data_IF_412371654479
#
_entry.id   IF_412371654479
#
_cell.length_a   1.000
_cell.length_b   1.000
_cell.length_c   1.000
_cell.angle_alpha   90.00
_cell.angle_beta   90.00
_cell.angle_gamma   90.00
#
_symmetry.space_group_name_H-M   'P 1'
#
loop_
_entity.id
_entity.type
_entity.pdbx_description
1 polymer ?
#
# COMPACT_ATOMS: atom_id res chain seq x y z
N UNK A 1 13.19 -28.84 -8.18
CA UNK A 1 12.62 -28.10 -7.16
C UNK A 1 11.41 -27.37 -8.38
N UNK A 2 10.01 -27.29 -7.67
CA UNK A 2 9.00 -26.57 -8.41
C UNK A 2 9.24 -25.11 -8.30
N UNK A 3 9.12 -24.33 -9.73
CA UNK A 3 9.08 -23.46 -9.74
C UNK A 3 7.61 -22.50 -8.84
N UNK A 4 8.11 -21.27 -7.96
CA UNK A 4 7.18 -20.46 -7.46
C UNK A 4 6.65 -20.21 -7.88
N UNK A 5 4.70 -20.45 -7.46
CA UNK A 5 3.49 -19.88 -7.99
C UNK A 5 2.93 -18.91 -7.13
N UNK A 6 2.68 -18.30 -7.59
CA UNK A 6 1.95 -17.12 -7.38
C UNK A 6 0.42 -16.84 -7.76
N UNK A 7 -0.81 -16.39 -6.73
CA UNK A 7 -2.06 -16.67 -7.37
C UNK A 7 -2.34 -15.07 -7.15
N UNK A 8 -2.33 -14.68 -8.65
CA UNK A 8 -2.20 -13.76 -9.18
C UNK A 8 -4.22 -13.15 -9.46
N UNK A 9 -4.14 -11.98 -8.29
CA UNK A 9 -5.61 -11.45 -8.54
C UNK A 9 -6.23 -11.06 -10.08
N UNK A 10 -5.21 -10.46 -10.51
CA UNK A 10 -5.69 -10.20 -11.89
C UNK A 10 -6.41 -10.69 -13.27
N UNK A 11 -5.58 -12.16 -13.09
CA UNK A 11 -5.73 -13.43 -14.04
C UNK A 11 -6.97 -14.48 -13.41
N UNK A 12 -6.91 -14.06 -12.16
CA UNK A 12 -7.76 -15.34 -11.10
C UNK A 12 -7.00 -16.54 -11.23
N UNK A 13 -5.82 -16.58 -11.59
CA UNK A 13 -4.81 -18.14 -11.48
C UNK A 13 -3.63 -17.90 -10.46
N UNK A 14 -3.44 -19.74 -10.14
CA UNK A 14 -1.59 -19.36 -9.66
C UNK A 14 -0.54 -19.23 -11.11
N UNK A 15 -0.39 -18.31 -11.46
CA UNK A 15 0.61 -18.18 -12.22
C UNK A 15 2.59 -18.39 -11.50
N UNK A 16 3.19 -19.06 -12.59
CA UNK A 16 4.66 -18.83 -12.33
C UNK A 16 5.24 -17.51 -11.99
N UNK A 17 5.96 -17.01 -10.95
CA UNK A 17 6.47 -16.21 -10.65
C UNK A 17 7.92 -15.70 -11.90
N UNK A 18 7.55 -14.65 -12.29
CA UNK A 18 8.79 -14.50 -13.39
C UNK A 18 8.91 -12.98 -13.16
N UNK A 19 10.23 -12.65 -12.03
CA UNK A 19 10.40 -11.55 -12.04
C UNK A 19 10.68 -10.56 -13.47
N UNK A 20 10.27 -9.33 -13.01
CA UNK A 20 11.06 -8.56 -14.22
C UNK A 20 12.07 -7.88 -14.34
N UNK A 21 13.21 -8.28 -13.02
CA UNK A 21 14.59 -8.37 -13.53
C UNK A 21 15.06 -9.72 -13.36
N UNK A 22 15.26 -10.19 -13.76
CA UNK A 22 16.47 -11.51 -12.98
C UNK A 22 17.19 -11.69 -11.96
N UNK A 23 17.96 -10.49 -11.74
CA UNK A 23 18.61 -9.89 -10.99
C UNK A 23 18.12 -9.23 -9.30
N UNK A 24 16.74 -8.94 -9.36
CA UNK A 24 16.04 -8.01 -8.52
C UNK A 24 14.49 -8.24 -8.55
N UNK A 25 14.01 -8.71 -7.27
CA UNK A 25 12.47 -8.79 -6.94
C UNK A 25 12.46 -7.23 -5.99
N UNK A 26 10.71 -6.71 -6.41
CA UNK A 26 10.37 -5.53 -5.89
C UNK A 26 8.85 -6.39 -5.07
N UNK A 27 8.53 -5.86 -4.16
CA UNK A 27 7.43 -6.28 -3.69
C UNK A 27 6.83 -5.20 -2.66
N UNK A 28 5.55 -4.58 -3.00
CA UNK A 28 5.51 -3.33 -1.95
C UNK A 28 3.73 -3.96 -1.28
N UNK A 29 3.75 -3.51 -0.59
CA UNK A 29 2.34 -3.97 0.48
C UNK A 29 1.82 -2.78 1.44
N UNK A 30 0.44 -2.62 0.85
CA UNK A 30 0.25 -1.22 1.86
C UNK A 30 0.10 -1.79 3.46
N UNK A 31 1.26 -0.18 4.31
CA UNK A 31 1.14 -0.69 5.41
C UNK A 31 -0.38 -0.11 6.33
N UNK A 32 0.13 0.62 7.37
CA UNK A 32 -1.18 0.99 8.42
C UNK A 32 -1.49 2.37 8.00
N UNK A 33 -2.67 2.76 8.22
CA UNK A 33 -3.14 3.73 8.68
C UNK A 33 -3.24 4.31 10.32
N UNK A 34 -2.06 5.18 10.96
CA UNK A 34 -1.67 5.19 12.08
C UNK A 34 -2.58 5.98 13.07
N UNK A 35 -3.70 5.55 13.08
CA UNK A 35 -4.85 6.21 13.81
C UNK A 35 -5.07 5.99 15.43
N UNK A 36 -5.25 4.55 15.55
CA UNK A 36 -5.46 4.10 16.55
C UNK A 36 -4.75 2.37 16.55
N UNK A 37 -4.33 2.00 17.68
CA UNK A 37 -3.87 0.44 18.25
C UNK A 37 -3.80 -0.55 17.27
N UNK A 38 -3.25 -1.32 16.55
CA UNK A 38 -3.57 -2.59 15.64
C UNK A 38 -3.89 -3.22 16.18
N UNK A 39 -5.27 -4.20 15.57
CA UNK A 39 -5.98 -5.24 15.86
C UNK A 39 -5.54 -6.26 15.59
N UNK A 40 -6.33 -7.70 15.97
CA UNK A 40 -5.38 -9.48 15.21
C UNK A 40 -5.65 -8.96 13.23
N UNK A 41 -6.95 -8.69 13.27
CA UNK A 41 -7.27 -8.20 11.58
C UNK A 41 -6.09 -7.48 11.28
N UNK A 42 -5.23 -6.74 11.25
CA UNK A 42 -4.00 -6.14 10.96
C UNK A 42 -2.46 -7.12 11.53
N UNK A 43 -3.18 -8.19 12.16
CA UNK A 43 -1.70 -9.08 12.11
C UNK A 43 -1.82 -9.98 11.07
N UNK A 44 -2.61 -10.63 10.75
CA UNK A 44 -3.19 -11.48 9.33
C UNK A 44 -2.02 -11.44 8.43
N UNK A 45 -2.89 -10.00 7.25
CA UNK A 45 -1.84 -9.67 6.33
C UNK A 45 0.28 -9.04 6.68
N UNK A 46 0.33 -8.76 7.67
CA UNK A 46 1.60 -8.72 8.21
C UNK A 46 2.38 -10.04 8.13
N UNK A 47 1.64 -10.90 8.55
CA UNK A 47 2.40 -12.40 8.96
C UNK A 47 2.32 -13.24 7.37
N UNK A 48 1.16 -12.77 6.79
CA UNK A 48 0.89 -13.23 5.25
C UNK A 48 2.50 -12.93 3.94
N UNK A 49 2.29 -11.68 4.21
CA UNK A 49 3.28 -11.11 3.53
C UNK A 49 4.66 -11.25 3.96
N UNK A 50 5.09 -11.33 5.49
CA UNK A 50 6.39 -11.85 5.75
C UNK A 50 6.60 -12.82 5.13
N UNK A 51 6.00 -14.11 4.95
CA UNK A 51 6.04 -15.30 4.61
C UNK A 51 6.06 -14.91 3.23
N UNK A 52 5.57 -14.30 2.17
CA UNK A 52 5.78 -14.43 1.17
C UNK A 52 7.33 -13.64 0.95
N UNK A 53 7.85 -12.72 1.80
CA UNK A 53 8.83 -11.87 1.67
C UNK A 53 9.54 -12.89 1.85
N UNK A 54 9.94 -13.83 3.15
CA UNK A 54 11.10 -14.98 3.44
C UNK A 54 10.63 -15.95 2.26
N UNK A 55 9.96 -16.17 1.16
CA UNK A 55 9.67 -17.13 0.20
C UNK A 55 10.86 -15.96 -0.75
N UNK A 56 10.69 -14.96 -0.98
CA UNK A 56 11.64 -14.60 -2.02
C UNK A 56 13.22 -14.29 -1.91
N UNK A 57 12.99 -14.21 -0.46
CA UNK A 57 14.90 -14.26 0.37
C UNK A 57 15.14 -15.80 0.02
N UNK A 58 14.58 -16.16 0.09
CA UNK A 58 14.96 -17.97 0.46
C UNK A 58 15.20 -18.40 -1.11
N UNK A 59 14.03 -17.63 -2.14
CA UNK A 59 14.91 -18.14 -3.99
C UNK A 59 15.24 -17.05 -4.65
N UNK A 60 15.55 -15.84 -4.18
CA UNK A 60 16.51 -14.94 -5.14
C UNK A 60 17.50 -14.34 -4.19
N UNK A 61 18.04 -14.88 -2.56
CA UNK A 61 18.35 -14.05 -1.95
C UNK A 61 18.21 -12.92 -1.48
N UNK A 62 18.46 -12.29 -0.21
CA UNK A 62 18.15 -11.28 1.35
C UNK A 62 18.66 -9.85 -0.52
N UNK A 63 19.63 -9.64 -0.28
CA UNK A 63 19.98 -8.49 -1.20
C UNK A 63 19.43 -7.79 -2.42
N UNK A 64 18.66 -9.32 -3.38
CA UNK A 64 17.79 -9.10 -4.32
C UNK A 64 16.09 -9.06 -3.96
N UNK A 65 15.80 -8.84 -3.04
CA UNK A 65 14.63 -8.50 -2.59
C UNK A 65 14.02 -7.24 -1.72
N UNK A 66 13.56 -6.13 -2.90
CA UNK A 66 13.45 -4.84 -2.45
C UNK A 66 11.80 -4.74 -1.75
N UNK A 67 11.71 -5.29 -0.66
CA UNK A 67 9.95 -4.53 -0.18
C UNK A 67 9.88 -3.89 0.76
N UNK A 68 9.08 -3.18 0.08
CA UNK A 68 8.17 -1.41 0.62
C UNK A 68 6.97 -1.73 0.85
N UNK A 69 7.21 -1.26 2.97
CA UNK A 69 5.55 -0.83 3.12
C UNK A 69 5.40 0.30 3.54
N UNK A 70 4.53 1.54 3.35
CA UNK A 70 4.00 2.46 4.01
C UNK A 70 3.63 2.52 4.91
N UNK A 71 3.96 3.77 5.53
CA UNK A 71 3.23 4.43 6.97
C UNK A 71 2.07 5.50 6.53
N UNK A 72 0.80 4.89 6.63
CA UNK A 72 -0.14 6.24 6.33
C UNK A 72 -0.20 6.94 7.24
N UNK A 73 0.30 8.69 7.09
CA UNK A 73 0.49 9.12 8.54
C UNK A 73 -0.51 10.59 8.69
N UNK A 74 -0.87 10.64 7.02
CA UNK A 74 -1.97 11.88 6.99
C UNK A 74 -3.25 11.03 6.78
N UNK A 75 -4.38 11.35 7.49
CA UNK A 75 -5.77 10.90 6.81
C UNK A 75 -6.51 11.37 7.80
N UNK A 76 -8.12 11.36 6.90
CA UNK A 76 -9.22 11.48 7.89
C UNK A 76 -9.52 11.35 9.27
N UNK A 77 -9.69 10.31 9.40
CA UNK A 77 -9.30 9.49 10.72
C UNK A 77 -8.14 9.67 11.67
N UNK A 78 -6.80 10.38 11.22
CA UNK A 78 -5.80 10.87 11.88
C UNK A 78 -6.41 11.96 12.50
N UNK A 79 -6.80 12.93 11.73
CA UNK A 79 -7.04 14.04 11.97
C UNK A 79 -8.28 14.45 13.16
N UNK A 80 -9.31 13.29 12.36
CA UNK A 80 -10.28 13.22 13.47
C UNK A 80 -9.70 12.81 15.58
N UNK A 81 -8.94 11.83 14.93
CA UNK A 81 -8.37 10.88 16.35
C UNK A 81 -7.97 12.20 17.26
N UNK A 82 -6.99 12.80 16.34
CA UNK A 82 -5.84 13.72 16.75
C UNK A 82 -6.69 14.71 17.68
N UNK A 83 -8.03 15.01 16.74
CA UNK A 83 -8.77 15.99 17.62
C UNK A 83 -9.67 15.66 18.76
N UNK A 84 -10.21 14.73 18.93
CA UNK A 84 -10.60 13.89 19.94
C UNK A 84 -9.72 13.80 21.37
N UNK A 85 -8.54 13.22 21.06
CA UNK A 85 -7.69 12.97 22.26
C UNK A 85 -6.80 14.51 22.39
N UNK A 86 -6.88 15.50 21.81
CA UNK A 86 -6.53 16.93 22.21
C UNK A 86 -4.78 16.67 21.91
N UNK A 87 -4.26 16.09 20.99
CA UNK A 87 -2.80 16.20 20.99
C UNK A 87 -2.58 15.98 19.11
N UNK A 88 -1.11 16.33 19.01
CA UNK A 88 -0.76 16.22 17.71
C UNK A 88 -1.14 15.47 16.87
N UNK A 89 -1.20 15.51 15.45
CA UNK A 89 -1.24 14.94 14.52
C UNK A 89 0.40 13.70 14.63
N UNK A 90 1.03 14.39 14.77
CA UNK A 90 2.35 13.70 14.43
C UNK A 90 2.60 13.36 15.98
N UNK A 91 2.38 13.74 17.32
CA UNK A 91 2.19 12.82 18.10
C UNK A 91 1.56 11.46 18.31
N UNK A 92 0.02 11.93 18.04
CA UNK A 92 -0.65 10.75 17.95
C UNK A 92 -0.09 9.38 16.68
N UNK A 93 0.78 9.95 15.60
CA UNK A 93 1.44 9.15 14.42
C UNK A 93 2.39 8.54 14.65
N UNK A 94 3.09 9.25 15.65
CA UNK A 94 4.12 8.74 15.94
C UNK A 94 4.42 7.30 17.31
N UNK A 95 3.27 7.88 17.91
CA UNK A 95 3.27 6.78 18.99
C UNK A 95 2.26 5.37 18.70
N UNK A 96 1.42 5.60 17.76
CA UNK A 96 0.73 4.33 16.97
C UNK A 96 1.96 3.67 15.80
N UNK A 97 2.80 4.44 15.66
CA UNK A 97 3.59 4.32 14.55
C UNK A 97 4.66 2.89 15.48
N UNK A 98 5.15 3.24 16.84
CA UNK A 98 5.93 2.80 17.66
C UNK A 98 5.73 1.58 18.05
N UNK A 99 4.30 1.84 18.47
CA UNK A 99 3.22 0.38 18.89
C UNK A 99 3.19 -0.65 17.66
N UNK A 100 3.26 -0.54 16.61
CA UNK A 100 3.12 -1.15 15.40
C UNK A 100 4.22 -1.91 14.60
N UNK A 101 5.15 -1.05 14.74
CA UNK A 101 6.67 -1.69 15.14
C UNK A 101 6.62 -2.56 15.64
N UNK A 102 6.74 -2.47 16.96
CA UNK A 102 6.55 -3.43 18.59
C UNK A 102 5.95 -4.49 18.37
N UNK A 103 4.55 -4.58 17.90
CA UNK A 103 4.02 -5.66 16.94
C UNK A 103 4.40 -6.72 15.96
N UNK A 104 5.27 -5.57 14.96
CA UNK A 104 5.52 -6.19 14.00
C UNK A 104 6.75 -7.07 14.51
N UNK A 105 7.73 -6.65 15.18
CA UNK A 105 9.10 -7.42 15.83
C UNK A 105 8.07 -8.31 17.17
N UNK A 106 7.47 -8.14 18.19
CA UNK A 106 7.10 -9.28 18.48
C UNK A 106 6.09 -10.96 17.94
N UNK A 107 6.02 -10.55 16.74
CA UNK A 107 5.13 -11.14 15.73
C UNK A 107 6.39 -12.14 14.50
N UNK A 108 7.81 -11.71 15.24
CA UNK A 108 8.64 -12.09 14.43
C UNK A 108 8.76 -11.65 12.79
N UNK A 109 8.43 -10.44 12.34
CA UNK A 109 8.17 -10.11 11.36
C UNK A 109 9.75 -9.61 10.98
N UNK A 110 9.69 -9.91 9.51
CA UNK A 110 11.32 -9.06 9.47
C UNK A 110 11.16 -7.51 8.85
N UNK A 111 11.71 -6.54 8.94
CA UNK A 111 11.84 -5.59 8.74
C UNK A 111 11.50 -5.19 7.24
N UNK A 112 10.61 -4.02 6.53
CA UNK A 112 10.67 -3.62 5.32
C UNK A 112 12.38 -3.11 4.78
N UNK A 113 12.80 -3.12 4.00
CA UNK A 113 13.79 -2.28 3.42
C UNK A 113 13.52 -0.99 3.33
N UNK A 114 11.77 -0.12 3.02
CA UNK A 114 11.75 1.06 2.92
C UNK A 114 10.75 0.86 4.02
N UNK A 115 10.08 2.17 4.56
CA UNK A 115 9.00 2.16 4.85
C UNK A 115 8.56 4.13 5.17
N UNK A 116 8.49 4.15 3.85
CA UNK A 116 7.99 5.40 3.12
C UNK A 116 6.78 6.10 4.34
N UNK A 117 7.10 7.31 4.79
CA UNK A 117 5.34 7.90 5.40
C UNK A 117 4.92 9.14 3.79
N UNK A 118 3.44 8.94 3.90
CA UNK A 118 3.01 9.52 3.03
C UNK A 118 2.98 11.00 3.39
N UNK A 119 3.43 11.96 4.38
CA UNK A 119 4.03 13.15 4.65
C UNK A 119 5.30 13.23 4.07
N UNK A 120 5.84 12.83 3.97
CA UNK A 120 7.82 12.50 3.66
C UNK A 120 7.47 12.74 2.11
N UNK A 121 6.44 12.22 1.39
CA UNK A 121 6.72 12.05 -0.16
C UNK A 121 5.09 13.02 -0.80
N UNK A 122 4.69 13.87 0.03
CA UNK A 122 4.00 14.74 -0.67
C UNK A 122 4.46 15.52 -1.94
N UNK A 123 6.08 15.62 -2.40
CA UNK A 123 6.21 16.28 -3.32
C UNK A 123 6.13 15.38 -4.62
N UNK A 124 6.77 13.91 -4.38
CA UNK A 124 6.35 12.85 -5.69
C UNK A 124 4.86 13.08 -6.18
N UNK A 125 3.69 13.03 -4.81
CA UNK A 125 2.67 12.63 -5.13
C UNK A 125 2.10 14.18 -5.78
N UNK A 126 2.57 15.60 -5.40
CA UNK A 126 2.31 16.30 -6.69
C UNK A 126 2.93 16.83 -7.97
N UNK A 127 3.79 16.14 -8.25
CA UNK A 127 4.67 15.81 -9.28
C UNK A 127 3.74 14.31 -9.94
N UNK A 128 3.34 13.55 -9.33
CA UNK A 128 2.40 12.58 -10.18
C UNK A 128 0.92 12.97 -10.72
N UNK A 129 0.28 13.85 -10.08
CA UNK A 129 -0.90 14.35 -10.12
C UNK A 129 -0.58 15.40 -11.31
N UNK A 130 0.64 16.26 -11.25
CA UNK A 130 0.66 17.48 -12.54
C UNK A 130 0.82 16.41 -13.79
N UNK A 131 1.74 15.26 -13.58
CA UNK A 131 1.55 14.41 -15.06
C UNK A 131 0.67 14.15 -15.45
N UNK A 132 -0.51 13.59 -14.46
CA UNK A 132 -1.86 13.18 -14.92
C UNK A 132 -2.66 14.32 -15.30
N UNK A 133 -2.51 15.33 -14.99
CA UNK A 133 -3.14 16.33 -15.59
C UNK A 133 -2.98 16.98 -16.65
N UNK A 134 -1.50 16.93 -16.83
CA UNK A 134 -0.83 17.69 -18.45
C UNK A 134 -1.21 16.22 -19.43
N UNK A 135 -1.28 15.19 -18.96
CA UNK A 135 -2.06 13.79 -19.88
C UNK A 135 -3.57 13.79 -19.98
N UNK A 136 -3.97 14.74 -19.12
CA UNK A 136 -5.45 14.80 -18.75
C UNK A 136 -6.30 13.62 -18.81
N UNK A 137 -5.57 12.88 -17.92
CA UNK A 137 -6.08 11.60 -16.85
C UNK A 137 -6.73 12.23 -15.61
N UNK A 138 -6.16 13.40 -15.34
CA UNK A 138 -6.80 14.10 -13.80
C UNK A 138 -7.72 15.54 -14.58
N UNK A 139 -8.40 16.09 -13.81
CA UNK A 139 -9.13 17.41 -13.75
C UNK A 139 -9.39 17.79 -12.38
N UNK A 140 -9.43 19.18 -12.08
CA UNK A 140 -9.56 20.20 -11.73
C UNK A 140 -11.12 20.30 -10.92
N UNK A 141 -11.81 20.75 -9.84
CA UNK A 141 -12.93 21.07 -9.89
C UNK A 141 -13.36 21.45 -8.42
N UNK A 142 -13.66 22.12 -7.97
CA UNK A 142 -13.91 23.14 -6.45
C UNK A 142 -12.72 23.19 -5.81
N UNK A 143 -11.76 23.48 -6.11
CA UNK A 143 -10.28 23.56 -5.63
C UNK A 143 -10.02 22.45 -5.39
N UNK A 144 -10.26 20.97 -6.24
CA UNK A 144 -9.63 19.89 -5.86
C UNK A 144 -9.06 19.20 -7.27
N UNK A 145 -8.19 18.09 -6.92
CA UNK A 145 -8.09 17.74 -8.34
C UNK A 145 -8.73 16.01 -8.04
N UNK A 146 -9.21 15.43 -9.34
CA UNK A 146 -9.74 14.95 -9.65
C UNK A 146 -9.04 13.79 -10.83
N UNK A 147 -9.02 12.47 -10.03
CA UNK A 147 -8.83 11.31 -10.95
C UNK A 147 -10.06 10.74 -12.39
N UNK A 148 -9.86 11.36 -13.46
CA UNK A 148 -10.91 10.24 -14.61
C UNK A 148 -11.12 8.99 -14.83
N UNK A 149 -11.67 8.56 -14.47
CA UNK A 149 -11.81 7.13 -14.46
C UNK A 149 -12.20 6.46 -15.72
N UNK A 150 -12.73 7.03 -16.11
CA UNK A 150 -13.39 7.15 -17.67
C UNK A 150 -12.56 7.18 -18.84
N UNK A 151 -11.50 7.89 -18.69
CA UNK A 151 -10.01 7.91 -19.63
C UNK A 151 -8.94 6.53 -19.45
N UNK A 152 -9.25 5.96 -18.37
CA UNK A 152 -8.73 4.83 -18.06
C UNK A 152 -9.27 3.19 -18.09
N UNK A 153 -9.13 3.21 -19.45
CA UNK A 153 -10.20 1.71 -20.06
C UNK A 153 -9.76 0.49 -19.46
N UNK A 154 -8.61 0.45 -18.58
CA UNK A 154 -8.64 -0.87 -17.87
C UNK A 154 -9.24 -0.39 -16.23
N UNK A 155 -9.97 0.69 -16.17
CA UNK A 155 -10.56 0.73 -14.45
C UNK A 155 -11.44 -0.29 -14.50
N UNK A 156 -11.05 -0.74 -13.11
CA UNK A 156 -12.24 -2.26 -12.52
C UNK A 156 -11.73 -3.49 -13.05
N UNK A 157 -10.55 -3.41 -14.08
CA UNK A 157 -10.03 -4.77 -14.16
C UNK A 157 -9.18 -5.91 -13.08
N UNK A 158 -9.06 -5.28 -11.82
CA UNK A 158 -8.27 -5.64 -11.20
C UNK A 158 -9.44 -6.55 -9.66
N UNK A 159 -10.80 -5.36 -10.12
CA UNK A 159 -11.69 -6.08 -9.43
C UNK A 159 -12.47 -7.30 -9.97
N UNK A 160 -12.21 -7.05 -11.22
CA UNK A 160 -13.45 -7.24 -12.15
C UNK A 160 -15.08 -6.75 -12.04
N UNK A 161 -14.94 -5.47 -11.90
CA UNK A 161 -16.16 -4.76 -12.13
C UNK A 161 -16.16 -3.71 -12.95
N UNK A 162 -17.03 -3.55 -13.84
CA UNK A 162 -17.19 -2.47 -14.65
C UNK A 162 -17.78 -1.29 -14.12
N UNK A 163 -17.54 -0.01 -15.07
CA UNK A 163 -18.03 0.98 -14.35
C UNK A 163 -19.26 1.66 -13.91
N UNK A 164 -20.28 0.95 -14.64
CA UNK A 164 -21.71 0.67 -14.05
C UNK A 164 -21.78 -0.04 -12.77
N UNK A 165 -21.09 -0.80 -12.04
CA UNK A 165 -21.38 -1.70 -11.17
C UNK A 165 -20.85 -0.99 -9.88
N UNK A 166 -19.53 -0.60 -10.37
CA UNK A 166 -19.55 1.16 -9.33
C UNK A 166 -20.03 1.80 -8.56
N UNK A 167 -20.82 2.69 -9.53
CA UNK A 167 -21.62 3.26 -9.18
C UNK A 167 -23.34 2.90 -8.63
N UNK A 168 -23.41 2.33 -9.16
CA UNK A 168 -24.53 1.31 -8.24
C UNK A 168 -24.07 1.25 -6.96
N UNK A 169 -22.77 0.90 -6.28
CA UNK A 169 -21.86 0.60 -4.86
C UNK A 169 -21.72 1.94 -4.42
N UNK A 170 -21.49 3.01 -4.98
CA UNK A 170 -20.98 4.16 -4.20
C UNK A 170 -21.77 4.64 -3.62
N UNK A 171 -22.11 4.98 -2.23
CA UNK A 171 -23.10 5.76 -1.25
C UNK A 171 -22.06 6.94 -0.85
#
# INVERSE_FOLDING_TARGET
MNSLKIYNTLSRKKEEFIPLNKNSVGMYVCGPTVYDEPHIGNARPLIIFDLVYRILIKNFGKNKVNYVRNITDIDDKIIQRANELKISINQLTKNITDIFLADCKYLNCLLPNNQPKATENIKDMIEMIERLLEKKFAYIKDGNVYFNVNKFKDYGKLSNKNLKDLISGSR
#
